data_IF_048024679947
#
_entry.id   IF_048024679947
#
_cell.length_a   1.000
_cell.length_b   1.000
_cell.length_c   1.000
_cell.angle_alpha   90.00
_cell.angle_beta   90.00
_cell.angle_gamma   90.00
#
_symmetry.space_group_name_H-M   'P 1'
#
loop_
_entity.id
_entity.type
_entity.pdbx_description
1 polymer ?
#
# COMPACT_ATOMS: atom_id res chain seq x y z
N UNK A 1 -34.81 -17.65 17.40
CA UNK A 1 -33.67 -16.65 17.27
C UNK A 1 -32.80 -17.66 16.49
N UNK A 2 -32.62 -17.00 15.12
CA UNK A 2 -32.22 -18.12 14.25
C UNK A 2 -30.42 -17.61 14.76
N UNK A 3 -29.50 -18.55 14.20
CA UNK A 3 -28.11 -18.67 14.58
C UNK A 3 -27.51 -17.75 13.97
N UNK A 4 -26.99 -16.97 14.19
CA UNK A 4 -26.17 -15.80 13.16
C UNK A 4 -25.42 -16.77 12.28
N UNK A 5 -25.04 -16.93 11.27
CA UNK A 5 -24.03 -17.95 10.89
C UNK A 5 -22.77 -17.49 10.84
N UNK A 6 -22.57 -15.92 11.04
CA UNK A 6 -21.20 -15.05 11.21
C UNK A 6 -20.91 -15.04 12.81
N UNK A 7 -21.67 -15.66 13.86
CA UNK A 7 -21.15 -15.92 14.79
C UNK A 7 -21.00 -17.68 14.82
N UNK A 8 -21.45 -18.39 14.23
CA UNK A 8 -20.78 -19.90 14.61
C UNK A 8 -19.66 -20.38 13.91
N UNK A 9 -19.02 -19.21 12.60
CA UNK A 9 -17.79 -18.90 11.63
C UNK A 9 -16.81 -18.30 12.96
N UNK A 10 -17.42 -17.45 13.76
CA UNK A 10 -16.31 -16.80 14.49
C UNK A 10 -15.90 -17.79 14.95
N UNK A 11 -17.19 -18.60 15.98
CA UNK A 11 -16.72 -19.18 17.05
C UNK A 11 -15.44 -20.40 16.33
N UNK A 12 -15.92 -20.77 15.53
CA UNK A 12 -14.97 -22.02 14.36
C UNK A 12 -13.57 -21.22 14.49
N UNK A 13 -13.24 -20.25 14.06
CA UNK A 13 -12.24 -19.60 14.04
C UNK A 13 -11.62 -19.35 15.07
N UNK A 14 -12.11 -19.16 16.15
CA UNK A 14 -11.65 -19.38 17.83
C UNK A 14 -10.96 -20.66 17.89
N UNK A 15 -11.64 -21.57 17.93
CA UNK A 15 -11.78 -23.01 18.24
C UNK A 15 -10.36 -23.46 17.38
N UNK A 16 -10.43 -22.95 16.09
CA UNK A 16 -9.51 -23.64 15.52
C UNK A 16 -7.67 -22.71 15.95
N UNK A 17 -8.07 -21.70 16.13
CA UNK A 17 -6.81 -20.57 16.53
C UNK A 17 -6.48 -20.69 17.57
N UNK A 18 -7.17 -21.88 18.72
CA UNK A 18 -6.69 -22.11 19.97
C UNK A 18 -6.12 -23.38 19.79
N UNK A 19 -6.39 -24.12 18.83
CA UNK A 19 -5.99 -25.60 18.41
C UNK A 19 -5.02 -25.38 17.80
N UNK A 20 -4.33 -24.57 16.82
CA UNK A 20 -3.11 -24.48 16.45
C UNK A 20 -1.99 -23.78 17.31
N UNK A 21 -2.51 -22.44 18.02
CA UNK A 21 -1.09 -22.10 19.36
C UNK A 21 -1.66 -21.51 19.75
N UNK A 22 -1.73 -21.83 21.61
CA UNK A 22 -2.19 -20.79 22.64
C UNK A 22 -2.31 -19.78 22.63
N UNK A 23 -0.91 -19.45 21.71
CA UNK A 23 -0.32 -17.95 21.71
C UNK A 23 -1.00 -17.14 20.95
N UNK A 24 -1.84 -17.44 19.75
CA UNK A 24 -2.35 -16.76 19.00
C UNK A 24 -4.10 -15.82 19.65
N UNK A 25 -4.36 -16.53 20.36
CA UNK A 25 -5.38 -15.95 21.72
C UNK A 25 -4.79 -14.10 21.83
N UNK A 26 -3.87 -13.64 21.58
CA UNK A 26 -3.19 -12.58 21.98
C UNK A 26 -2.67 -11.86 20.99
N UNK A 27 -3.35 -11.99 19.81
CA UNK A 27 -3.68 -11.18 18.47
C UNK A 27 -3.37 -9.22 18.67
N UNK A 28 -2.25 -9.17 19.34
CA UNK A 28 -3.19 -7.47 19.70
C UNK A 28 -1.83 -6.84 18.57
N UNK A 29 -2.02 -5.39 18.07
CA UNK A 29 -1.87 -4.87 17.50
C UNK A 29 -0.17 -4.28 18.18
N UNK A 30 -0.51 -3.86 19.21
CA UNK A 30 1.20 -3.90 20.20
C UNK A 30 2.25 -5.52 20.07
N UNK A 31 1.37 -6.45 19.87
CA UNK A 31 2.25 -7.61 20.07
C UNK A 31 2.55 -7.85 18.18
N UNK A 32 2.20 -7.93 17.23
CA UNK A 32 1.99 -7.46 15.82
C UNK A 32 3.33 -6.76 15.43
N UNK A 33 3.41 -5.16 16.09
CA UNK A 33 4.54 -4.40 16.42
C UNK A 33 6.05 -4.87 17.05
N UNK A 34 5.95 -5.45 17.73
CA UNK A 34 6.91 -6.56 18.47
C UNK A 34 7.46 -7.84 17.57
N UNK A 35 6.96 -8.41 16.85
CA UNK A 35 7.10 -9.46 15.91
C UNK A 35 7.66 -9.00 15.00
N UNK A 36 7.27 -7.66 14.29
CA UNK A 36 7.76 -6.73 13.15
C UNK A 36 9.42 -6.48 12.94
N UNK A 37 10.19 -6.20 14.14
CA UNK A 37 11.62 -6.13 14.12
C UNK A 37 12.88 -7.04 14.07
N UNK A 38 12.29 -8.44 13.96
CA UNK A 38 13.10 -9.87 13.84
C UNK A 38 12.81 -10.68 12.29
N UNK A 39 12.15 -9.19 11.27
CA UNK A 39 12.55 -10.04 9.87
C UNK A 39 13.76 -10.28 9.27
N UNK A 40 14.37 -11.53 9.34
CA UNK A 40 15.89 -11.84 8.81
C UNK A 40 16.38 -11.38 7.67
N UNK A 41 17.21 -10.65 7.70
CA UNK A 41 17.64 -9.39 6.72
C UNK A 41 17.18 -10.41 4.61
N UNK A 42 17.04 -11.53 4.53
CA UNK A 42 16.13 -12.38 3.65
C UNK A 42 14.97 -11.68 3.22
N UNK A 43 14.47 -11.71 4.34
CA UNK A 43 12.76 -11.74 3.91
C UNK A 43 12.79 -10.14 4.33
N UNK A 44 12.92 -9.53 4.81
CA UNK A 44 13.47 -7.63 4.13
C UNK A 44 13.60 -7.70 2.45
N UNK A 45 14.76 -8.18 2.53
CA UNK A 45 14.65 -8.31 0.87
C UNK A 45 14.09 -8.35 -0.20
N UNK A 46 13.22 -9.58 0.37
CA UNK A 46 11.73 -10.13 -0.51
C UNK A 46 10.63 -9.29 0.03
N UNK A 47 10.89 -8.70 0.75
CA UNK A 47 8.82 -7.25 0.89
C UNK A 47 9.63 -5.82 0.04
N UNK A 48 10.39 -5.54 0.41
CA UNK A 48 11.11 -4.33 -0.07
C UNK A 48 11.70 -4.11 -1.31
N UNK A 49 12.40 -5.27 -2.17
CA UNK A 49 12.34 -5.21 -3.14
C UNK A 49 11.68 -5.63 -4.67
N UNK A 50 12.36 -6.36 -5.72
CA UNK A 50 11.55 -7.51 -7.04
C UNK A 50 10.89 -8.57 -5.86
N UNK A 51 11.11 -8.64 -4.84
CA UNK A 51 10.17 -9.98 -3.67
C UNK A 51 10.61 -11.04 -4.06
N UNK A 52 9.44 -11.74 -4.15
CA UNK A 52 9.03 -13.70 -4.40
C UNK A 52 9.76 -13.51 -6.01
N UNK A 53 9.56 -12.46 -7.21
CA UNK A 53 9.48 -12.54 -8.43
C UNK A 53 10.52 -12.03 -9.13
N UNK A 54 11.71 -12.46 -9.17
CA UNK A 54 12.91 -11.44 -9.67
C UNK A 54 12.37 -10.97 -11.27
N UNK A 55 11.51 -11.46 -12.33
CA UNK A 55 11.21 -11.26 -13.42
C UNK A 55 10.08 -10.24 -13.26
N UNK A 56 9.40 -9.89 -12.04
CA UNK A 56 8.06 -8.77 -11.69
C UNK A 56 8.78 -7.53 -11.79
N UNK A 57 7.94 -6.69 -11.64
CA UNK A 57 7.78 -5.44 -11.65
C UNK A 57 8.44 -4.45 -10.79
N UNK A 58 9.57 -3.88 -10.50
CA UNK A 58 10.27 -3.44 -9.72
C UNK A 58 9.38 -2.32 -8.73
N UNK A 59 9.98 -2.45 -7.79
CA UNK A 59 8.70 -0.96 -6.56
C UNK A 59 9.21 0.60 -6.82
N UNK A 60 9.75 1.07 -8.24
CA UNK A 60 9.24 2.45 -8.30
C UNK A 60 7.92 2.43 -9.27
N UNK A 61 8.17 1.09 -10.61
CA UNK A 61 6.67 0.90 -11.30
C UNK A 61 5.56 0.75 -10.58
N UNK A 62 5.71 -0.50 -9.64
CA UNK A 62 4.30 -0.66 -8.92
C UNK A 62 3.81 0.20 -8.16
N UNK A 63 5.03 1.39 -7.41
CA UNK A 63 4.45 2.72 -7.10
C UNK A 63 3.73 3.89 -8.29
N UNK A 64 4.41 3.51 -9.01
CA UNK A 64 3.89 4.35 -10.38
C UNK A 64 2.29 4.14 -11.01
N UNK A 65 2.19 2.95 -10.88
CA UNK A 65 1.30 2.17 -11.34
C UNK A 65 -0.19 2.36 -10.67
N UNK A 66 0.22 2.55 -8.87
CA UNK A 66 -0.44 2.49 -7.95
C UNK A 66 -0.91 3.60 -8.06
N UNK A 67 -0.29 4.90 -8.29
CA UNK A 67 -0.35 6.79 -8.24
C UNK A 67 -1.20 6.42 -9.57
N UNK A 68 -1.30 5.91 -10.90
CA UNK A 68 -1.93 5.77 -12.06
C UNK A 68 -3.33 5.40 -11.68
N UNK A 69 -3.57 4.29 -11.34
CA UNK A 69 -4.79 4.01 -10.58
C UNK A 69 -5.75 5.03 -9.49
N UNK A 70 -5.00 5.15 -8.66
CA UNK A 70 -5.51 5.82 -7.42
C UNK A 70 -6.26 7.48 -8.20
N UNK A 71 -5.29 8.18 -9.30
CA UNK A 71 -5.77 8.86 -10.07
C UNK A 71 -7.02 8.39 -11.09
N UNK A 72 -7.19 7.16 -11.63
CA UNK A 72 -8.27 6.88 -12.13
C UNK A 72 -9.54 6.76 -11.69
N UNK A 73 -8.80 6.21 -10.63
CA UNK A 73 -10.77 6.37 -9.08
C UNK A 73 -10.73 7.37 -9.00
N UNK A 74 -10.51 8.96 -9.43
CA UNK A 74 -10.77 10.12 -8.99
C UNK A 74 -9.98 11.08 -8.14
N UNK A 75 -9.32 10.19 -7.84
CA UNK A 75 -7.77 10.76 -6.64
C UNK A 75 -8.90 11.34 -5.54
N UNK A 76 -9.50 10.44 -4.87
CA UNK A 76 -10.64 10.63 -3.46
C UNK A 76 -9.74 9.82 -2.18
N UNK A 77 -8.75 9.28 -2.68
CA UNK A 77 -7.80 9.04 -1.75
C UNK A 77 -6.21 9.40 -1.41
N UNK A 78 -6.90 10.60 -0.91
CA UNK A 78 -5.85 11.61 -0.76
C UNK A 78 -4.28 11.27 0.01
N UNK A 79 -4.69 10.54 1.04
CA UNK A 79 -3.77 10.16 1.92
C UNK A 79 -2.75 8.92 1.30
N UNK A 80 -3.29 8.05 0.79
CA UNK A 80 -3.08 7.45 -0.04
C UNK A 80 -1.85 7.64 -1.37
N UNK A 81 -2.39 8.77 -2.11
CA UNK A 81 -1.77 9.65 -3.10
C UNK A 81 -0.27 10.19 -2.44
N UNK A 82 -0.35 10.82 -1.01
CA UNK A 82 0.50 11.52 -0.84
C UNK A 82 1.59 10.42 -0.43
N UNK A 83 0.98 9.26 0.36
CA UNK A 83 1.79 7.86 1.02
C UNK A 83 2.59 7.77 -0.40
N UNK A 84 1.75 7.51 -1.36
CA UNK A 84 2.36 6.54 -2.76
C UNK A 84 3.70 7.36 -3.44
N UNK A 85 2.82 8.57 -3.82
CA UNK A 85 4.21 9.77 -4.11
C UNK A 85 5.74 9.70 -2.89
N UNK A 86 5.41 9.55 -2.04
CA UNK A 86 6.54 9.46 -0.95
C UNK A 86 7.32 8.34 -1.33
N UNK A 87 6.93 7.17 -1.47
CA UNK A 87 7.39 6.04 -1.50
C UNK A 87 7.88 6.05 -3.01
N UNK A 88 6.86 6.32 -3.70
CA UNK A 88 7.63 6.36 -5.30
C UNK A 88 8.98 7.14 -5.52
N UNK A 89 9.27 8.34 -4.87
CA UNK A 89 10.39 9.56 -4.96
C UNK A 89 11.08 8.24 -3.90
N UNK A 90 10.96 7.40 -2.69
CA UNK A 90 12.10 6.77 -2.45
C UNK A 90 12.53 5.57 -3.25
N UNK A 91 11.89 5.22 -4.02
CA UNK A 91 12.10 4.42 -4.64
C UNK A 91 13.00 4.88 -6.45
N UNK A 92 13.28 6.24 -5.86
CA UNK A 92 14.14 6.78 -7.25
C UNK A 92 13.48 7.18 -8.61
N UNK A 93 11.84 7.37 -8.15
CA UNK A 93 10.77 7.97 -9.32
C UNK A 93 10.87 9.73 -9.29
N UNK A 94 11.47 10.07 -10.47
CA UNK A 94 11.23 11.66 -10.85
C UNK A 94 10.39 12.17 -10.53
N UNK A 95 10.35 13.57 -10.31
CA UNK A 95 9.15 14.64 -10.23
C UNK A 95 8.51 14.52 -11.85
N UNK A 96 9.15 14.26 -13.16
CA UNK A 96 9.04 13.89 -14.21
C UNK A 96 8.13 12.77 -14.71
N UNK A 97 8.52 11.65 -14.24
CA UNK A 97 7.53 10.05 -13.81
C UNK A 97 6.39 10.12 -13.23
N UNK A 98 6.38 11.32 -12.17
CA UNK A 98 5.03 11.04 -11.32
C UNK A 98 4.35 11.84 -11.97
N UNK A 99 4.72 13.13 -12.81
CA UNK A 99 4.27 14.04 -13.23
C UNK A 99 3.23 13.58 -14.71
N UNK A 100 4.34 12.55 -15.68
CA UNK A 100 3.74 11.46 -16.43
C UNK A 100 2.81 10.51 -16.56
N UNK A 101 2.99 9.83 -15.23
CA UNK A 101 2.44 9.21 -14.52
C UNK A 101 0.52 9.15 -14.54
N UNK A 102 0.40 10.57 -13.89
CA UNK A 102 -0.62 11.21 -13.61
C UNK A 102 -1.00 11.96 -14.98
N UNK A 103 -0.55 12.63 -15.60
CA UNK A 103 -0.49 13.06 -16.73
C UNK A 103 -1.25 11.88 -17.67
N UNK A 104 -0.70 11.07 -18.53
CA UNK A 104 -1.29 9.70 -18.57
C UNK A 104 -2.77 9.04 -18.26
N UNK A 105 -2.58 9.33 -16.46
CA UNK A 105 -3.81 8.76 -16.22
C UNK A 105 -5.30 9.37 -16.08
N UNK A 106 -5.20 10.79 -16.46
CA UNK A 106 -5.62 11.82 -16.77
C UNK A 106 -6.86 11.68 -17.79
N UNK A 107 -6.02 10.97 -19.04
CA UNK A 107 -6.92 10.30 -20.39
C UNK A 107 -7.50 9.40 -19.81
N UNK A 108 -8.32 8.95 -18.64
CA UNK A 108 -8.99 8.14 -18.50
C UNK A 108 -10.14 8.82 -17.42
N UNK A 109 -9.12 8.98 -15.85
CA UNK A 109 -9.64 9.61 -15.09
C UNK A 109 -10.82 10.76 -15.32
N UNK A 110 -10.10 11.47 -15.91
CA UNK A 110 -10.65 13.26 -16.88
C UNK A 110 -9.65 14.27 -16.14
N UNK A 111 -9.80 15.36 -16.75
CA UNK A 111 -9.32 16.43 -16.03
C UNK A 111 -9.02 16.98 -14.61
N UNK A 112 -10.51 16.74 -14.03
CA UNK A 112 -10.56 17.30 -12.70
C UNK A 112 -9.55 16.40 -11.62
N UNK A 113 -9.25 14.81 -11.99
CA UNK A 113 -9.01 14.00 -11.04
C UNK A 113 -7.46 13.84 -11.37
N UNK A 114 -6.76 13.89 -12.51
CA UNK A 114 -5.72 14.64 -12.60
C UNK A 114 -4.78 15.77 -12.12
N UNK A 115 -5.58 17.12 -11.90
CA UNK A 115 -5.74 18.05 -11.76
C UNK A 115 -5.86 17.88 -9.93
N UNK A 116 -6.33 16.97 -9.31
CA UNK A 116 -5.96 16.96 -8.46
C UNK A 116 -5.09 15.60 -7.43
N UNK A 117 -4.86 14.95 -8.33
CA UNK A 117 -3.42 13.85 -8.04
C UNK A 117 -2.72 15.38 -8.19
N UNK A 118 -2.19 16.00 -9.20
CA UNK A 118 -1.16 16.97 -9.69
C UNK A 118 -0.77 17.84 -8.13
N UNK A 119 -1.84 18.14 -8.04
CA UNK A 119 -1.90 19.23 -6.44
C UNK A 119 -1.84 18.15 -5.31
N UNK A 120 -1.87 16.99 -4.90
CA UNK A 120 -1.71 16.30 -4.23
C UNK A 120 -0.13 15.82 -4.18
N UNK A 121 0.34 15.41 -5.42
CA UNK A 121 1.73 15.11 -5.55
C UNK A 121 2.74 16.61 -5.73
N UNK A 122 1.92 17.67 -5.80
CA UNK A 122 3.39 19.13 -5.56
C UNK A 122 3.05 19.09 -4.06
N UNK A 123 2.60 19.17 -3.45
CA UNK A 123 2.18 19.07 -1.47
C UNK A 123 3.29 17.90 -1.49
N UNK A 124 3.45 16.92 -1.47
CA UNK A 124 4.51 16.26 -1.01
C UNK A 124 6.18 16.72 -1.30
N UNK A 125 6.39 16.46 -2.93
CA UNK A 125 7.34 16.92 -4.07
C UNK A 125 7.93 18.28 -3.17
N UNK A 126 7.22 19.06 -2.85
CA UNK A 126 7.73 20.60 -2.19
C UNK A 126 8.09 20.58 -0.49
N UNK A 127 7.62 19.49 0.17
CA UNK A 127 7.80 19.42 1.61
C UNK A 127 9.49 18.43 1.46
N UNK A 128 9.98 17.76 -0.03
CA UNK A 128 11.16 17.11 -0.16
C UNK A 128 12.15 18.18 -0.55
N UNK A 129 13.30 18.64 0.27
CA UNK A 129 14.58 18.89 -0.02
C UNK A 129 15.16 18.24 -1.13
N UNK A 130 15.66 18.76 -2.04
CA UNK A 130 17.14 17.91 -3.13
C UNK A 130 17.95 17.04 -2.41
#
# INVERSE_FOLDING_TARGET
MTDNPFAAWTKQMQDMAKAMNPALESFTPKGFEKLWPTMPGDMVEQFAGKGMNPEGLDAKTKMLLTLGGLTILGAQAEAQIRMTVRQAVAQGATKQEIAEAIGLMGLFGGLPAMNKAMSLANEVLEETPE
#
